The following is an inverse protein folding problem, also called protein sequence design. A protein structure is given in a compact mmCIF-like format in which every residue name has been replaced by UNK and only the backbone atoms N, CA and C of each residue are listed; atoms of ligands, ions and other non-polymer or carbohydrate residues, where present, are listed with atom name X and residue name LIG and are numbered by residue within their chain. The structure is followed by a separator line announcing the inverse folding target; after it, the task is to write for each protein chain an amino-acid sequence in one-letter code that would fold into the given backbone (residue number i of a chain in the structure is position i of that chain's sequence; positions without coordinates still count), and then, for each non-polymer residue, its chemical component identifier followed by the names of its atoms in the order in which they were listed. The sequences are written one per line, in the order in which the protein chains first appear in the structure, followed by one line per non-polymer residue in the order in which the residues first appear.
data_IF_669756227542
#
_entry.id   IF_669756227542
#
_cell.length_a   1.000
_cell.length_b   1.000
_cell.length_c   1.000
_cell.angle_alpha   90.00
_cell.angle_beta   90.00
_cell.angle_gamma   90.00
#
_symmetry.space_group_name_H-M   'P 1'
#
loop_
_entity.id
_entity.type
_entity.pdbx_description
1 polymer ?
#
# COMPACT_ATOMS: atom_id res chain seq x y z
N UNK A 1 39.22 -57.67 -60.89
CA UNK A 1 38.17 -57.54 -60.63
C UNK A 1 38.34 -57.10 -58.74
N UNK A 2 38.21 -55.95 -58.10
CA UNK A 2 38.70 -55.63 -56.66
C UNK A 2 37.51 -55.60 -55.48
N UNK A 3 37.26 -56.75 -54.80
CA UNK A 3 36.01 -57.18 -53.93
C UNK A 3 36.01 -56.00 -52.80
N UNK A 4 36.47 -55.47 -52.57
CA UNK A 4 37.36 -54.66 -51.29
C UNK A 4 36.72 -53.36 -51.20
N UNK A 5 35.66 -53.52 -52.15
CA UNK A 5 35.01 -51.83 -52.22
C UNK A 5 33.51 -51.70 -51.09
N UNK A 6 32.99 -53.22 -51.24
CA UNK A 6 31.52 -53.39 -51.07
C UNK A 6 31.41 -53.06 -49.00
N UNK A 7 32.65 -53.81 -48.87
CA UNK A 7 33.14 -53.28 -46.92
C UNK A 7 32.88 -52.68 -46.95
N UNK A 8 33.33 -51.77 -47.14
CA UNK A 8 33.62 -50.16 -46.81
C UNK A 8 32.74 -49.31 -46.88
N UNK A 9 31.65 -49.49 -47.53
CA UNK A 9 30.45 -48.33 -47.55
C UNK A 9 29.14 -49.29 -46.16
N UNK A 10 29.37 -50.45 -45.97
CA UNK A 10 28.46 -50.82 -45.10
C UNK A 10 28.72 -50.32 -43.17
N UNK A 11 30.31 -50.87 -43.43
CA UNK A 11 31.04 -50.79 -42.39
C UNK A 11 30.69 -48.73 -41.66
N UNK A 12 31.09 -48.41 -42.93
CA UNK A 12 31.24 -46.86 -42.97
C UNK A 12 29.28 -46.29 -42.41
N UNK A 13 28.20 -47.23 -43.00
CA UNK A 13 26.89 -46.65 -42.46
C UNK A 13 26.77 -46.90 -41.55
N UNK A 14 27.06 -48.02 -41.08
CA UNK A 14 27.04 -48.69 -39.55
C UNK A 14 27.47 -47.35 -38.49
N UNK A 15 28.63 -47.16 -38.92
CA UNK A 15 29.70 -46.03 -37.87
C UNK A 15 28.76 -45.16 -37.78
N UNK A 16 28.17 -44.50 -38.99
CA UNK A 16 27.30 -43.28 -39.31
C UNK A 16 26.19 -43.29 -38.41
N UNK A 17 25.27 -44.23 -38.15
CA UNK A 17 24.13 -44.32 -37.63
C UNK A 17 24.11 -44.96 -36.41
N UNK A 18 25.27 -45.81 -35.61
CA UNK A 18 25.81 -46.00 -34.57
C UNK A 18 25.84 -44.10 -33.98
N UNK A 19 26.91 -43.26 -34.41
CA UNK A 19 27.34 -41.97 -33.97
C UNK A 19 25.63 -40.96 -33.77
N UNK A 20 24.84 -41.36 -34.67
CA UNK A 20 23.79 -40.80 -34.62
C UNK A 20 22.92 -40.72 -33.80
N UNK A 21 23.13 -42.59 -33.32
CA UNK A 21 22.49 -43.08 -32.39
C UNK A 21 22.64 -42.73 -30.63
N UNK A 22 23.93 -42.66 -31.00
CA UNK A 22 24.75 -41.64 -29.54
C UNK A 22 24.28 -40.07 -29.23
N UNK A 23 24.23 -39.66 -30.31
CA UNK A 23 24.06 -38.06 -29.95
C UNK A 23 22.69 -37.77 -29.83
N UNK A 24 21.63 -38.62 -29.99
CA UNK A 24 20.54 -38.37 -29.39
C UNK A 24 19.95 -38.82 -28.11
N UNK A 25 20.60 -39.55 -27.55
CA UNK A 25 20.56 -40.11 -25.75
C UNK A 25 21.56 -39.27 -24.86
N UNK A 26 22.16 -38.10 -25.09
CA UNK A 26 22.66 -37.26 -24.32
C UNK A 26 21.71 -36.06 -23.85
N UNK A 27 20.53 -37.05 -23.60
CA UNK A 27 19.27 -36.14 -22.80
C UNK A 27 20.18 -35.69 -21.39
N UNK A 28 19.39 -34.59 -20.85
CA UNK A 28 19.84 -34.18 -19.61
C UNK A 28 20.28 -34.85 -19.08
N UNK A 29 21.00 -35.07 -17.76
CA UNK A 29 21.60 -35.68 -16.87
C UNK A 29 20.07 -35.85 -16.12
N UNK A 30 19.41 -36.73 -15.44
CA UNK A 30 18.10 -36.96 -14.62
C UNK A 30 17.87 -36.03 -13.76
N UNK A 31 19.55 -35.77 -12.60
CA UNK A 31 19.19 -34.43 -11.83
C UNK A 31 19.06 -32.91 -12.62
N UNK A 32 19.97 -33.09 -13.67
CA UNK A 32 19.24 -31.40 -14.02
C UNK A 32 18.02 -31.31 -14.41
N UNK A 33 16.96 -32.39 -15.36
CA UNK A 33 15.73 -32.34 -15.25
C UNK A 33 14.76 -32.05 -13.91
N UNK A 34 15.59 -32.48 -13.13
CA UNK A 34 14.67 -32.19 -11.64
C UNK A 34 15.12 -31.03 -11.43
N UNK A 35 16.05 -30.45 -11.24
CA UNK A 35 16.70 -29.16 -11.06
C UNK A 35 15.85 -27.94 -11.66
N UNK A 36 15.83 -28.25 -13.08
CA UNK A 36 15.19 -27.69 -14.00
C UNK A 36 13.16 -27.34 -13.12
N UNK A 37 12.72 -28.56 -13.06
CA UNK A 37 11.25 -28.46 -12.84
C UNK A 37 11.27 -27.79 -11.38
N UNK A 38 12.06 -27.96 -10.74
CA UNK A 38 12.12 -26.94 -9.41
C UNK A 38 12.26 -25.26 -10.00
N UNK A 39 13.06 -24.86 -10.22
CA UNK A 39 13.25 -23.57 -10.26
C UNK A 39 11.56 -23.21 -11.10
N UNK A 40 11.05 -24.13 -12.37
CA UNK A 40 10.31 -23.51 -12.75
C UNK A 40 8.89 -23.82 -11.82
N UNK A 41 8.82 -24.41 -11.07
CA UNK A 41 8.02 -24.58 -9.78
C UNK A 41 7.88 -23.35 -9.17
N UNK A 42 9.41 -22.75 -8.42
CA UNK A 42 9.44 -21.58 -7.81
C UNK A 42 9.43 -20.46 -8.59
N UNK A 43 9.66 -20.90 -9.68
CA UNK A 43 9.17 -19.26 -10.14
C UNK A 43 7.58 -18.88 -10.79
N UNK A 44 6.97 -20.07 -11.05
CA UNK A 44 5.51 -20.43 -10.84
C UNK A 44 5.14 -19.55 -9.37
N UNK A 45 5.38 -20.66 -8.35
CA UNK A 45 5.47 -20.01 -6.93
C UNK A 45 5.58 -18.48 -6.35
N UNK A 46 6.32 -18.14 -7.13
CA UNK A 46 6.81 -16.61 -7.18
C UNK A 46 6.36 -15.49 -7.36
N UNK A 47 5.88 -16.66 -8.58
CA UNK A 47 4.57 -15.10 -9.42
C UNK A 47 3.26 -15.11 -9.05
N UNK A 48 2.76 -16.33 -8.61
CA UNK A 48 1.42 -16.19 -8.06
C UNK A 48 1.27 -15.76 -6.74
N UNK A 49 2.54 -15.28 -6.22
CA UNK A 49 2.42 -14.82 -4.54
C UNK A 49 2.39 -13.22 -4.71
N UNK A 50 3.73 -12.75 -6.04
CA UNK A 50 3.29 -11.21 -6.42
C UNK A 50 1.74 -11.13 -6.79
N UNK A 51 1.02 -11.73 -7.53
CA UNK A 51 0.02 -11.56 -8.01
C UNK A 51 -1.11 -11.43 -7.04
N UNK A 52 -0.87 -12.31 -6.23
CA UNK A 52 -2.05 -12.45 -4.97
C UNK A 52 -1.68 -11.52 -3.88
N UNK A 53 -0.58 -10.93 -3.80
CA UNK A 53 0.13 -9.94 -2.72
C UNK A 53 -0.69 -8.60 -3.07
N UNK A 54 -1.17 -7.95 -2.07
CA UNK A 54 -1.60 -6.48 -1.97
C UNK A 54 -1.31 -5.59 -1.15
N UNK A 55 -0.80 -4.32 -1.58
CA UNK A 55 0.12 -3.74 -0.82
C UNK A 55 -1.01 -2.46 -0.12
N UNK A 56 -1.05 -2.45 1.32
CA UNK A 56 -2.08 -1.36 1.40
C UNK A 56 -1.52 0.19 1.00
N UNK A 57 -2.01 1.23 0.14
CA UNK A 57 -1.72 2.26 0.06
C UNK A 57 -2.25 3.61 1.15
N UNK A 58 -1.29 3.89 1.42
CA UNK A 58 -1.66 4.84 2.49
C UNK A 58 -1.74 6.57 1.89
N UNK A 59 -2.75 7.21 2.53
CA UNK A 59 -2.55 8.90 2.18
C UNK A 59 -2.17 9.78 3.39
N UNK A 60 -1.64 10.59 3.17
CA UNK A 60 -0.89 11.10 4.51
C UNK A 60 -1.34 12.71 4.51
N UNK A 61 -2.33 12.75 5.68
CA UNK A 61 -2.53 14.82 5.82
C UNK A 61 -2.02 14.87 7.07
N UNK A 62 -1.69 15.96 7.69
CA UNK A 62 -2.07 16.56 8.91
C UNK A 62 -2.96 17.43 9.17
N UNK A 63 -3.20 17.61 10.68
CA UNK A 63 -4.64 17.84 11.58
C UNK A 63 -3.96 18.62 12.44
N UNK A 64 -4.97 18.88 13.56
CA UNK A 64 -4.74 19.51 14.94
C UNK A 64 -6.34 18.55 15.76
N UNK A 65 -5.57 18.43 17.32
CA UNK A 65 -6.51 17.94 17.95
C UNK A 65 -7.61 18.69 18.33
N UNK A 66 -8.70 18.99 18.54
CA UNK A 66 -9.78 19.63 19.30
C UNK A 66 -10.57 18.94 20.32
N UNK A 67 -10.72 20.11 21.17
CA UNK A 67 -12.20 19.83 21.84
C UNK A 67 -13.60 19.69 21.33
N UNK A 68 -14.29 18.69 21.72
CA UNK A 68 -15.89 18.50 21.00
C UNK A 68 -16.32 19.92 21.14
N UNK A 69 -16.24 20.40 22.40
CA UNK A 69 -17.15 21.74 22.26
C UNK A 69 -16.84 22.66 21.79
N UNK A 70 -15.69 23.16 20.98
CA UNK A 70 -15.59 23.72 19.85
C UNK A 70 -16.20 23.34 18.92
N UNK A 71 -16.62 22.65 18.45
CA UNK A 71 -17.02 21.97 17.24
C UNK A 71 -19.00 22.32 17.09
N UNK A 72 -19.84 21.96 18.35
CA UNK A 72 -20.93 22.23 18.59
C UNK A 72 -21.52 23.27 19.30
N UNK A 73 -21.76 24.41 18.19
CA UNK A 73 -22.48 25.59 18.94
C UNK A 73 -24.16 25.36 19.15
N UNK A 74 -24.49 23.96 19.88
CA UNK A 74 -25.65 24.00 20.24
C UNK A 74 -26.47 23.68 21.61
N UNK A 75 -26.78 24.57 21.76
CA UNK A 75 -27.98 25.43 22.73
C UNK A 75 -28.47 23.83 24.02
N UNK A 76 -28.08 24.50 25.09
CA UNK A 76 -28.17 23.72 26.46
C UNK A 76 -28.82 21.67 26.52
N UNK A 77 -28.06 21.25 27.20
CA UNK A 77 -28.12 20.16 27.81
C UNK A 77 -27.48 20.18 28.61
N UNK A 78 -27.22 19.62 29.79
CA UNK A 78 -26.47 20.05 31.09
C UNK A 78 -26.02 18.14 30.46
N UNK A 79 -25.53 17.32 29.38
CA UNK A 79 -24.63 16.18 29.85
C UNK A 79 -23.45 16.18 30.39
N UNK A 80 -23.34 15.49 31.32
CA UNK A 80 -21.96 15.17 31.79
C UNK A 80 -21.27 14.48 30.33
N UNK A 81 -21.16 14.72 29.41
CA UNK A 81 -19.94 14.05 28.14
C UNK A 81 -17.97 14.39 28.59
N UNK A 82 -17.98 13.40 29.15
CA UNK A 82 -16.62 13.02 29.04
C UNK A 82 -16.31 13.77 27.80
N UNK A 83 -15.35 14.99 27.88
CA UNK A 83 -14.90 15.66 27.01
C UNK A 83 -14.24 14.49 25.81
N UNK A 84 -14.60 14.30 25.12
CA UNK A 84 -14.20 13.37 24.06
C UNK A 84 -12.76 14.29 22.95
N UNK A 85 -11.74 13.81 22.80
CA UNK A 85 -11.04 14.23 21.97
C UNK A 85 -11.44 14.23 20.46
N UNK A 86 -10.96 15.18 19.86
CA UNK A 86 -11.60 15.00 18.04
C UNK A 86 -9.98 15.79 17.54
N UNK A 87 -9.84 14.73 16.20
CA UNK A 87 -8.54 15.49 15.40
C UNK A 87 -9.28 15.55 14.13
N UNK A 88 -8.97 16.58 13.90
CA UNK A 88 -9.31 17.63 13.05
C UNK A 88 -8.00 17.23 11.56
N UNK A 89 -8.33 16.63 10.41
CA UNK A 89 -7.66 16.37 9.43
C UNK A 89 -7.61 17.04 8.92
N UNK A 90 -6.49 17.78 7.68
CA UNK A 90 -6.64 18.69 6.59
C UNK A 90 -6.26 18.04 5.29
N UNK A 91 -6.77 17.29 4.20
CA UNK A 91 -6.31 16.81 3.00
C UNK A 91 -6.48 17.70 2.14
N UNK A 92 -5.66 17.75 1.13
CA UNK A 92 -6.34 17.71 -0.26
C UNK A 92 -7.56 17.22 -0.96
N UNK A 93 -7.93 17.79 -2.15
CA UNK A 93 -9.40 17.83 -2.02
C UNK A 93 -9.04 16.41 -3.25
N UNK A 94 -7.99 16.46 -4.14
CA UNK A 94 -7.89 14.49 -4.78
C UNK A 94 -7.43 13.56 -3.54
N UNK A 95 -7.04 13.47 -2.83
CA UNK A 95 -6.57 12.77 -1.73
C UNK A 95 -7.81 12.32 -1.34
N UNK A 96 -8.79 13.30 -0.88
CA UNK A 96 -10.08 12.96 0.20
C UNK A 96 -11.00 12.24 -0.73
N UNK A 97 -10.98 12.26 -2.08
CA UNK A 97 -12.20 11.58 -3.12
C UNK A 97 -11.66 9.83 -2.77
N UNK A 98 -10.59 9.12 -2.01
CA UNK A 98 -10.44 8.31 -1.92
C UNK A 98 -11.21 7.62 -0.48
N UNK A 99 -11.20 8.69 0.60
CA UNK A 99 -11.35 8.26 1.87
C UNK A 99 -12.90 8.08 1.85
N UNK A 100 -12.72 6.75 2.81
CA UNK A 100 -14.82 6.59 3.29
C UNK A 100 -14.35 6.46 4.76
N UNK A 101 -15.59 6.63 5.19
CA UNK A 101 -15.77 6.79 6.67
C UNK A 101 -15.80 4.77 6.86
N UNK A 102 -15.55 4.96 8.23
CA UNK A 102 -14.83 3.31 8.61
C UNK A 102 -13.38 3.12 8.30
N UNK A 103 -12.62 4.15 7.66
CA UNK A 103 -11.50 3.51 7.10
C UNK A 103 -10.79 3.51 8.51
N UNK A 104 -9.45 2.88 8.26
CA UNK A 104 -8.27 2.41 9.32
C UNK A 104 -7.43 4.20 9.47
N UNK A 105 -7.10 5.14 10.45
CA UNK A 105 -6.18 5.89 10.63
C UNK A 105 -5.29 6.26 11.79
N UNK A 106 -4.06 6.40 11.14
CA UNK A 106 -3.23 6.26 12.77
C UNK A 106 -2.47 7.62 12.41
N UNK A 107 -3.07 8.22 13.92
CA UNK A 107 -2.51 9.42 14.22
C UNK A 107 -1.66 9.61 14.82
N UNK A 108 -0.27 10.20 14.17
CA UNK A 108 0.90 10.19 15.32
C UNK A 108 0.40 12.19 15.72
N UNK A 109 1.18 11.87 17.29
CA UNK A 109 1.17 12.97 17.64
C UNK A 109 2.38 13.83 17.95
N UNK A 110 2.98 14.63 18.59
CA UNK A 110 4.06 15.08 18.64
C UNK A 110 5.53 14.19 18.11
N UNK A 111 5.48 14.34 16.43
CA UNK A 111 7.11 14.53 16.11
C UNK A 111 6.47 12.75 15.64
N UNK A 112 6.19 11.95 16.43
CA UNK A 112 6.50 10.63 16.21
C UNK A 112 6.41 9.82 17.60
N UNK A 113 6.51 10.53 18.84
CA UNK A 113 6.63 10.05 20.05
C UNK A 113 5.18 9.22 20.06
N UNK A 114 4.12 9.58 20.09
CA UNK A 114 2.47 8.68 20.09
C UNK A 114 1.80 8.48 19.06
N UNK A 115 1.58 7.34 18.34
CA UNK A 115 0.93 6.83 17.51
C UNK A 115 -0.44 5.86 18.33
N UNK A 116 -1.62 6.31 17.59
CA UNK A 116 -3.40 5.94 18.33
C UNK A 116 -3.66 5.84 16.61
N UNK A 117 -4.34 4.48 17.07
CA UNK A 117 -4.96 3.74 15.78
C UNK A 117 -6.23 4.56 16.21
N UNK A 118 -7.11 4.71 14.79
CA UNK A 118 -8.54 5.31 15.30
C UNK A 118 -9.30 4.96 13.67
N UNK A 119 -10.75 5.64 13.54
CA UNK A 119 -10.83 4.98 12.47
C UNK A 119 -12.01 6.72 12.04
N UNK A 120 -11.86 7.00 10.70
CA UNK A 120 -12.73 7.89 10.03
C UNK A 120 -14.21 8.38 10.43
N UNK A 121 -14.39 9.18 10.76
CA UNK A 121 -15.93 8.99 11.26
C UNK A 121 -16.76 9.71 10.20
N UNK A 122 -16.39 11.28 9.80
CA UNK A 122 -17.11 12.11 8.95
C UNK A 122 -16.46 12.77 8.26
N UNK A 123 -16.04 13.21 7.11
CA UNK A 123 -15.65 13.06 5.96
C UNK A 123 -16.51 14.91 5.14
N UNK A 124 -15.98 15.78 5.24
CA UNK A 124 -16.64 16.78 5.27
C UNK A 124 -16.41 17.01 3.28
N UNK A 125 -17.96 16.76 2.74
CA UNK A 125 -18.03 16.86 1.38
C UNK A 125 -17.20 18.53 0.80
N UNK A 126 -17.37 18.87 1.39
CA UNK A 126 -17.46 20.55 0.77
C UNK A 126 -15.54 20.93 0.76
N UNK A 127 -15.02 20.96 -0.03
CA UNK A 127 -13.42 21.81 -0.43
C UNK A 127 -13.77 23.28 0.78
N UNK A 128 -12.74 23.26 1.37
CA UNK A 128 -12.57 24.83 2.12
C UNK A 128 -11.10 25.24 1.56
N UNK A 129 -11.49 26.46 1.40
CA UNK A 129 -10.60 27.70 0.93
C UNK A 129 -9.39 27.87 2.58
N UNK A 130 -7.99 27.49 2.31
CA UNK A 130 -7.67 27.98 3.52
C UNK A 130 -8.12 29.21 4.51
N UNK A 131 -8.01 30.00 3.96
CA UNK A 131 -8.64 31.62 4.86
C UNK A 131 -9.96 30.70 5.64
N UNK A 132 -10.84 30.32 5.41
CA UNK A 132 -12.17 30.00 5.85
C UNK A 132 -11.52 28.82 7.30
N UNK A 133 -10.45 27.69 6.53
CA UNK A 133 -9.65 25.97 7.38
C UNK A 133 -8.94 27.46 8.73
N UNK A 134 -8.09 27.98 8.38
CA UNK A 134 -7.50 29.06 9.50
C UNK A 134 -8.30 29.80 10.23
N UNK A 135 -9.10 30.48 9.89
CA UNK A 135 -10.63 31.06 10.86
C UNK A 135 -11.44 30.46 11.83
N UNK A 136 -11.46 28.83 10.60
CA UNK A 136 -12.24 27.83 12.07
C UNK A 136 -11.21 26.84 12.70
N UNK A 137 -10.24 26.74 12.38
CA UNK A 137 -9.33 25.90 13.30
C UNK A 137 -8.25 26.12 13.31
N UNK A 138 -7.76 27.41 12.98
CA UNK A 138 -6.23 28.31 13.17
C UNK A 138 -5.77 28.19 14.77
N UNK A 139 -6.58 27.23 15.61
CA UNK A 139 -5.70 27.45 16.91
C UNK A 139 -4.44 26.64 16.64
N UNK A 140 -3.12 27.40 16.85
CA UNK A 140 -1.92 27.22 16.60
C UNK A 140 -1.03 27.57 15.46
N UNK A 141 0.14 26.96 15.51
CA UNK A 141 0.97 27.60 14.61
C UNK A 141 1.05 26.67 13.21
N UNK A 142 -0.28 25.95 12.99
CA UNK A 142 -0.64 25.44 11.96
C UNK A 142 -1.45 26.49 11.19
N UNK A 143 -0.59 26.64 9.83
CA UNK A 143 -1.28 27.58 8.71
C UNK A 143 -1.61 26.72 7.22
N UNK A 144 -2.91 26.43 7.23
CA UNK A 144 -3.20 25.58 6.17
C UNK A 144 -3.16 26.42 4.85
N UNK A 145 -2.06 25.65 3.56
CA UNK A 145 -2.07 26.58 2.50
C UNK A 145 -2.95 26.43 1.38
N UNK A 146 -3.33 25.11 1.35
CA UNK A 146 -4.17 24.39 -0.20
C UNK A 146 -5.35 24.48 0.57
N UNK A 147 -6.42 24.55 -0.56
CA UNK A 147 -7.74 24.28 -0.34
C UNK A 147 -8.02 22.40 0.09
N UNK A 148 -8.36 22.63 1.27
CA UNK A 148 -8.92 21.07 1.91
C UNK A 148 -9.92 20.54 2.06
N UNK A 149 -10.19 19.03 2.29
CA UNK A 149 -11.41 18.41 2.87
C UNK A 149 -10.59 18.32 4.52
N UNK A 150 -12.14 18.47 5.30
CA UNK A 150 -11.90 17.90 6.64
C UNK A 150 -12.19 16.44 7.14
N UNK A 151 -11.20 15.72 7.33
CA UNK A 151 -11.78 14.34 8.38
C UNK A 151 -11.39 14.72 9.34
N UNK A 152 -13.08 14.09 10.15
CA UNK A 152 -12.71 14.15 11.77
C UNK A 152 -12.96 12.81 12.19
N UNK A 153 -11.94 12.49 13.71
CA UNK A 153 -11.81 11.44 14.03
C UNK A 153 -11.48 11.05 15.36
N UNK A 154 -12.55 10.41 15.95
CA UNK A 154 -12.31 10.57 17.29
C UNK A 154 -10.80 10.01 18.02
N UNK A 155 -10.38 10.65 19.08
CA UNK A 155 -9.22 10.50 19.41
C UNK A 155 -9.74 9.44 21.03
N UNK A 156 -9.48 7.99 21.40
CA UNK A 156 -9.97 7.86 22.37
C UNK A 156 -8.58 8.00 22.75
N UNK A 157 -8.45 7.80 24.77
CA UNK A 157 -7.48 7.60 25.37
C UNK A 157 -6.57 8.73 25.74
N UNK A 158 -6.75 9.84 24.91
CA UNK A 158 -6.05 10.92 25.17
C UNK A 158 -6.63 12.18 26.62
N UNK A 159 -5.49 12.67 27.16
CA UNK A 159 -5.64 14.09 28.41
C UNK A 159 -5.81 14.84 27.33
N UNK A 160 -6.94 15.41 27.40
CA UNK A 160 -7.22 16.93 26.71
C UNK A 160 -6.38 17.94 26.69
N UNK A 161 -6.53 17.88 28.01
CA UNK A 161 -6.04 19.18 28.59
C UNK A 161 -4.37 19.29 28.12
N UNK A 162 -3.54 18.17 27.48
CA UNK A 162 -1.83 18.04 27.39
C UNK A 162 -1.98 18.03 26.32
N UNK A 163 -3.17 17.69 25.11
CA UNK A 163 -3.13 17.73 23.97
C UNK A 163 -3.72 18.75 22.93
N UNK A 164 -4.90 19.17 23.32
CA UNK A 164 -5.29 20.33 22.89
C UNK A 164 -4.91 21.51 22.12
N UNK A 165 -4.65 21.92 20.87
CA UNK A 165 -4.48 22.44 19.89
C UNK A 165 -3.27 21.56 19.36
N UNK A 166 -2.57 20.30 19.81
CA UNK A 166 -1.39 19.75 19.15
C UNK A 166 -1.43 19.38 17.77
N UNK A 167 -0.24 19.47 17.18
CA UNK A 167 -0.34 19.10 15.66
C UNK A 167 -0.44 17.29 15.40
N UNK A 168 -1.28 16.76 15.05
CA UNK A 168 -0.88 15.78 14.01
C UNK A 168 -0.71 15.43 12.89
N UNK A 169 0.24 14.22 12.78
CA UNK A 169 0.08 13.56 11.24
C UNK A 169 -0.94 12.56 11.28
N UNK A 170 -1.25 11.93 10.13
CA UNK A 170 -2.37 11.05 9.68
C UNK A 170 -2.11 10.24 9.08
N UNK A 171 -1.91 9.00 8.94
CA UNK A 171 -1.92 7.98 7.47
C UNK A 171 -3.01 7.41 7.61
N UNK A 172 -3.84 7.46 6.71
CA UNK A 172 -5.18 6.64 6.15
C UNK A 172 -5.38 6.10 5.19
N UNK A 173 -5.99 4.47 5.73
CA UNK A 173 -5.46 3.21 4.68
C UNK A 173 -6.16 3.62 3.33
N UNK A 174 -6.06 3.86 2.06
CA UNK A 174 -7.01 4.31 1.10
C UNK A 174 -6.97 3.11 0.16
N UNK A 175 -7.00 2.28 0.31
CA UNK A 175 -6.85 0.85 -0.48
C UNK A 175 -5.60 -0.62 -0.54
N UNK A 176 -5.63 -1.04 -1.30
CA UNK A 176 -5.04 -2.13 -1.68
C UNK A 176 -4.23 -1.61 -2.99
N UNK A 177 -3.06 -1.74 -4.07
CA UNK A 177 -2.63 -1.88 -4.97
C UNK A 177 -1.78 -3.26 -4.93
N UNK A 178 -2.26 -4.32 -6.36
CA UNK A 178 -1.34 -5.22 -6.52
C UNK A 178 0.04 -4.44 -7.24
N UNK A 179 0.67 -5.64 -6.41
CA UNK A 179 2.59 -5.36 -6.48
C UNK A 179 2.56 -4.90 -8.12
N UNK A 180 2.46 -6.16 -9.00
CA UNK A 180 2.20 -6.48 -10.15
C UNK A 180 1.59 -4.84 -10.70
N UNK A 181 0.53 -4.01 -10.46
CA UNK A 181 0.19 -3.15 -11.41
C UNK A 181 1.03 -1.89 -11.01
N UNK A 182 1.84 -1.77 -9.71
CA UNK A 182 3.05 -0.84 -9.51
C UNK A 182 4.44 -1.30 -10.14
N UNK A 183 4.65 -2.77 -10.83
CA UNK A 183 5.96 -2.51 -11.60
C UNK A 183 5.59 -2.00 -13.22
N UNK A 184 4.43 -2.59 -13.16
CA UNK A 184 4.22 -2.51 -14.74
C UNK A 184 3.48 -1.01 -15.27
N UNK A 185 2.51 -0.33 -14.35
CA UNK A 185 1.89 0.72 -14.49
C UNK A 185 2.83 2.17 -13.91
N UNK A 186 3.94 1.83 -13.39
CA UNK A 186 5.03 2.96 -12.75
C UNK A 186 5.72 3.52 -13.68
N UNK A 187 5.23 4.52 -14.62
CA UNK A 187 5.88 4.53 -16.00
C UNK A 187 4.87 6.00 -16.06
N UNK A 188 3.90 6.49 -16.11
CA UNK A 188 3.12 7.80 -16.01
C UNK A 188 3.00 9.30 -15.21
#
# INVERSE_FOLDING_TARGET
MSPNRIFRKEALQHSLRQRERQNLSRFLPFPVLICLWIVIAALLMTGYVAWNTQLPTYTSGVGIIVSQQVLSPSHGTNIHMNPTAEAVIFLPAEQAANIHKGQHITLTIGGGQLAISSTVQQISEQVMSPQVLNQRYGQGNMVVTQPSCVVLTMVPTIDLKTYTGSMVTAQIETGSQKILTMLIGGGS
#
